data_IF_132625369140
#
_entry.id   IF_132625369140
#
_cell.length_a   1.000
_cell.length_b   1.000
_cell.length_c   1.000
_cell.angle_alpha   90.00
_cell.angle_beta   90.00
_cell.angle_gamma   90.00
#
_symmetry.space_group_name_H-M   'P 1'
#
loop_
_entity.id
_entity.type
_entity.pdbx_description
1 polymer ?
#
# COMPACT_ATOMS: atom_id res chain seq x y z
N UNK A 1 26.20 -46.31 -11.44
CA UNK A 1 25.02 -47.00 -11.24
C UNK A 1 24.33 -46.35 -10.11
N UNK A 2 23.18 -45.79 -10.46
CA UNK A 2 22.05 -44.86 -9.86
C UNK A 2 21.46 -45.94 -9.05
N UNK A 3 21.45 -45.48 -7.68
CA UNK A 3 19.88 -46.35 -6.44
C UNK A 3 18.96 -45.02 -6.52
N UNK A 4 17.61 -45.21 -6.90
CA UNK A 4 16.92 -44.52 -6.75
C UNK A 4 16.33 -44.99 -5.05
N UNK A 5 15.64 -44.31 -4.27
CA UNK A 5 15.16 -45.04 -3.15
C UNK A 5 13.50 -44.41 -3.49
N UNK A 6 12.69 -45.43 -3.61
CA UNK A 6 11.30 -45.38 -3.68
C UNK A 6 10.57 -45.47 -2.20
N UNK A 7 10.32 -44.04 -1.98
CA UNK A 7 9.02 -43.70 -0.68
C UNK A 7 7.59 -44.70 -0.85
N UNK A 8 7.12 -45.43 -1.35
CA UNK A 8 5.52 -45.60 -1.09
C UNK A 8 5.41 -46.54 -0.57
N UNK A 9 4.74 -46.63 0.77
CA UNK A 9 3.82 -47.70 1.61
C UNK A 9 4.60 -47.36 3.14
N UNK A 10 3.52 -46.73 3.89
CA UNK A 10 3.56 -47.22 5.05
C UNK A 10 2.01 -46.34 5.67
N UNK A 11 0.94 -46.07 5.21
CA UNK A 11 -0.36 -45.71 5.81
C UNK A 11 -1.58 -46.82 5.60
N UNK A 12 -1.86 -47.12 6.54
CA UNK A 12 -2.80 -47.95 7.05
C UNK A 12 -3.13 -48.80 8.15
N UNK A 13 -4.25 -48.32 9.03
CA UNK A 13 -4.22 -49.24 10.28
C UNK A 13 -3.99 -48.12 11.78
N UNK A 14 -5.29 -47.47 12.17
CA UNK A 14 -5.86 -47.56 13.00
C UNK A 14 -7.26 -46.89 13.50
N UNK A 15 -8.28 -47.57 13.03
CA UNK A 15 -9.53 -47.17 13.39
C UNK A 15 -9.96 -48.54 14.97
N UNK A 16 -10.56 -47.50 15.53
CA UNK A 16 -11.98 -47.72 16.31
C UNK A 16 -11.76 -47.57 17.92
N UNK A 17 -12.58 -46.54 17.72
CA UNK A 17 -14.18 -46.57 18.54
C UNK A 17 -13.85 -45.95 20.48
N UNK A 18 -14.54 -45.40 20.79
CA UNK A 18 -15.42 -45.85 22.15
C UNK A 18 -16.49 -44.65 22.06
N UNK A 19 -17.99 -45.34 22.03
CA UNK A 19 -19.52 -44.23 22.24
C UNK A 19 -19.58 -44.21 23.28
N UNK A 20 -20.47 -43.04 23.85
CA UNK A 20 -21.55 -42.93 24.52
C UNK A 20 -21.51 -43.14 25.91
N UNK A 21 -21.64 -41.54 26.96
CA UNK A 21 -22.60 -42.31 28.21
C UNK A 21 -23.08 -40.59 27.94
N UNK A 22 -24.76 -40.61 28.34
CA UNK A 22 -25.40 -39.64 28.26
C UNK A 22 -25.94 -39.40 29.81
N UNK A 23 -25.73 -38.43 30.66
CA UNK A 23 -26.54 -38.46 31.80
C UNK A 23 -26.57 -36.52 32.30
N UNK A 24 -28.03 -36.37 31.94
CA UNK A 24 -28.25 -35.14 32.43
C UNK A 24 -28.84 -35.20 34.17
N UNK A 25 -28.14 -33.84 34.91
CA UNK A 25 -28.71 -33.38 35.95
C UNK A 25 -28.79 -31.79 35.93
N UNK A 26 -29.95 -31.67 36.06
CA UNK A 26 -30.59 -30.24 36.62
C UNK A 26 -30.42 -30.17 37.85
N UNK A 27 -29.40 -29.13 38.47
CA UNK A 27 -29.69 -28.44 39.98
C UNK A 27 -29.77 -26.79 39.70
N UNK A 28 -30.70 -26.52 39.99
CA UNK A 28 -31.16 -25.04 40.41
C UNK A 28 -30.36 -24.76 41.47
N UNK A 29 -29.47 -23.66 41.23
CA UNK A 29 -28.56 -22.97 41.86
C UNK A 29 -28.51 -21.07 41.84
N UNK A 30 -29.44 -20.57 42.43
CA UNK A 30 -29.17 -18.91 42.38
C UNK A 30 -27.61 -18.37 43.03
N UNK A 31 -26.69 -17.69 42.84
CA UNK A 31 -26.07 -17.10 43.13
C UNK A 31 -25.39 -16.16 42.16
N UNK A 32 -25.84 -14.87 42.69
CA UNK A 32 -25.55 -13.67 42.69
C UNK A 32 -23.47 -13.80 42.18
N UNK A 33 -23.12 -13.70 41.27
CA UNK A 33 -21.89 -13.01 40.70
C UNK A 33 -21.83 -12.36 39.39
N UNK A 34 -20.87 -11.28 40.24
CA UNK A 34 -20.56 -9.87 39.26
C UNK A 34 -19.44 -10.43 37.35
N UNK A 35 -20.13 -11.19 36.96
CA UNK A 35 -19.19 -11.89 35.88
C UNK A 35 -18.71 -10.15 35.15
N UNK A 36 -17.77 -9.95 34.79
CA UNK A 36 -17.64 -8.85 34.33
C UNK A 36 -17.49 -9.00 32.66
N UNK A 37 -18.24 -9.04 31.74
CA UNK A 37 -18.54 -9.62 30.80
C UNK A 37 -17.52 -8.63 29.54
N UNK A 38 -16.35 -9.19 28.62
CA UNK A 38 -15.85 -8.92 28.20
C UNK A 38 -16.64 -8.60 27.22
N UNK A 39 -16.89 -7.53 26.80
CA UNK A 39 -17.52 -6.94 25.22
C UNK A 39 -16.96 -7.24 24.56
N UNK A 40 -16.49 -7.92 23.66
CA UNK A 40 -15.48 -8.06 22.26
C UNK A 40 -16.22 -7.23 21.59
N UNK A 41 -16.56 -5.92 21.69
CA UNK A 41 -17.06 -4.57 20.39
C UNK A 41 -15.96 -5.33 19.40
N UNK A 42 -16.77 -5.97 18.23
CA UNK A 42 -17.00 -6.05 16.90
C UNK A 42 -16.51 -4.53 16.46
N UNK A 43 -15.13 -4.10 16.61
CA UNK A 43 -14.93 -2.58 15.47
C UNK A 43 -15.69 -3.01 14.35
N UNK A 44 -16.16 -2.02 14.33
CA UNK A 44 -17.36 -1.91 12.91
C UNK A 44 -16.55 -2.01 11.49
N UNK A 45 -16.47 -2.50 10.31
CA UNK A 45 -15.64 -2.75 9.43
C UNK A 45 -15.91 -0.98 8.46
N UNK A 46 -14.99 -0.70 8.29
CA UNK A 46 -14.86 0.19 7.21
C UNK A 46 -16.12 0.16 5.80
N UNK A 47 -16.94 1.13 5.81
CA UNK A 47 -17.88 1.39 4.40
C UNK A 47 -17.46 2.65 3.84
N UNK A 48 -17.28 2.75 2.88
CA UNK A 48 -17.27 3.72 1.67
C UNK A 48 -18.24 4.20 1.66
N UNK A 49 -18.55 5.83 2.19
CA UNK A 49 -19.84 6.60 2.32
C UNK A 49 -19.93 6.93 0.70
N UNK A 50 -21.56 7.30 1.10
CA UNK A 50 -22.32 7.82 -0.33
C UNK A 50 -21.67 8.77 -1.02
N UNK A 51 -21.50 9.78 -0.20
CA UNK A 51 -20.29 10.79 0.11
C UNK A 51 -19.28 10.82 -1.27
N UNK A 52 -18.32 10.00 -0.53
CA UNK A 52 -17.46 9.44 -0.90
C UNK A 52 -17.50 8.92 -2.70
N UNK A 53 -18.56 8.15 -2.42
CA UNK A 53 -18.38 7.17 -3.99
C UNK A 53 -18.84 8.24 -5.20
N UNK A 54 -19.94 9.39 -4.88
CA UNK A 54 -20.42 10.33 -5.49
C UNK A 54 -18.90 11.40 -5.93
N UNK A 55 -18.27 11.67 -5.08
CA UNK A 55 -17.21 12.15 -5.36
C UNK A 55 -16.50 12.03 -6.16
N UNK A 56 -15.58 10.61 -5.60
CA UNK A 56 -14.70 9.44 -6.54
C UNK A 56 -15.52 9.73 -8.19
N UNK A 57 -16.54 9.40 -7.95
CA UNK A 57 -17.93 8.98 -9.47
C UNK A 57 -17.26 10.29 -10.55
N UNK A 58 -17.46 11.31 -9.86
CA UNK A 58 -17.20 12.44 -10.81
C UNK A 58 -15.89 12.48 -10.83
N UNK A 59 -14.92 12.68 -10.42
CA UNK A 59 -13.52 13.12 -10.18
C UNK A 59 -12.98 12.08 -11.41
N UNK A 60 -13.18 10.50 -11.48
CA UNK A 60 -12.94 9.53 -12.21
C UNK A 60 -13.90 9.99 -13.71
N UNK A 61 -14.77 10.35 -13.99
CA UNK A 61 -15.33 10.49 -14.90
C UNK A 61 -14.77 11.56 -16.21
N UNK A 62 -14.35 12.68 -15.00
CA UNK A 62 -13.48 13.73 -15.57
C UNK A 62 -12.13 13.38 -15.95
N UNK A 63 -11.39 12.87 -15.24
CA UNK A 63 -10.46 12.34 -15.56
C UNK A 63 -10.01 11.28 -16.77
N UNK A 64 -11.25 10.65 -16.75
CA UNK A 64 -11.37 9.67 -17.65
C UNK A 64 -11.82 10.22 -19.43
N UNK A 65 -11.84 11.09 -19.51
CA UNK A 65 -12.43 11.98 -20.63
C UNK A 65 -11.26 12.77 -21.02
N UNK A 66 -9.73 12.63 -20.08
CA UNK A 66 -8.85 13.11 -20.53
C UNK A 66 -7.63 12.08 -21.24
N UNK A 67 -7.87 11.05 -20.14
CA UNK A 67 -6.86 9.45 -19.81
C UNK A 67 -8.28 8.65 -19.61
N UNK A 68 -8.50 7.96 -20.56
CA UNK A 68 -9.26 6.75 -20.11
C UNK A 68 -8.05 5.49 -19.47
N UNK A 69 -6.99 5.51 -19.76
CA UNK A 69 -5.69 4.31 -19.01
C UNK A 69 -5.49 5.56 -17.50
N UNK A 70 -6.60 6.18 -16.85
CA UNK A 70 -6.40 6.46 -15.66
C UNK A 70 -7.16 5.41 -14.61
N UNK A 71 -6.45 4.78 -13.47
CA UNK A 71 -6.47 4.12 -12.91
C UNK A 71 -6.78 4.28 -11.27
N UNK A 72 -6.02 5.56 -10.90
CA UNK A 72 -5.95 6.36 -9.43
C UNK A 72 -5.73 7.66 -9.63
N UNK A 73 -5.36 8.46 -8.74
CA UNK A 73 -5.09 9.93 -8.28
C UNK A 73 -4.39 9.16 -6.96
N UNK A 74 -3.17 10.35 -7.09
CA UNK A 74 -2.19 9.72 -5.86
C UNK A 74 -1.66 11.15 -5.25
N UNK A 75 -1.90 11.75 -4.02
CA UNK A 75 -1.69 13.02 -3.17
C UNK A 75 -0.81 12.73 -2.38
N UNK A 76 -0.29 13.64 -1.15
CA UNK A 76 0.30 14.01 -0.35
C UNK A 76 0.35 15.05 0.36
N UNK A 77 -0.90 15.34 1.36
CA UNK A 77 -1.08 16.19 2.35
C UNK A 77 -0.18 17.37 2.53
N UNK A 78 -0.15 18.62 2.19
CA UNK A 78 0.91 19.68 3.00
C UNK A 78 2.36 19.36 1.49
N UNK A 79 2.19 18.46 1.25
CA UNK A 79 2.85 18.81 -0.63
C UNK A 79 2.45 18.95 -1.65
N UNK A 80 3.42 19.38 -2.96
CA UNK A 80 3.47 18.96 -4.03
C UNK A 80 3.00 17.82 -5.04
N UNK A 81 3.02 16.85 -3.98
CA UNK A 81 2.55 15.46 -4.89
C UNK A 81 0.74 15.76 -5.30
N UNK A 82 0.51 15.54 -6.43
CA UNK A 82 -0.71 15.80 -6.99
C UNK A 82 -1.09 14.98 -8.07
N UNK A 83 -1.09 14.10 -8.64
CA UNK A 83 -0.87 13.07 -9.94
C UNK A 83 -1.83 12.02 -10.27
N UNK A 84 -2.82 12.63 -11.52
CA UNK A 84 -3.19 10.86 -12.16
C UNK A 84 -2.82 9.92 -12.29
N UNK A 85 -2.81 8.74 -11.96
CA UNK A 85 -2.34 7.76 -12.43
C UNK A 85 -2.45 6.42 -13.13
N UNK A 86 -1.67 6.25 -14.30
CA UNK A 86 -2.11 5.17 -15.58
C UNK A 86 -1.53 4.35 -14.91
N UNK A 87 -2.49 3.00 -15.79
CA UNK A 87 -1.44 2.21 -16.11
C UNK A 87 -2.07 1.20 -17.26
N UNK A 88 -0.78 1.31 -18.68
CA UNK A 88 -1.16 0.14 -19.70
C UNK A 88 -0.18 -0.99 -19.28
N UNK A 89 0.00 -1.46 -20.65
CA UNK A 89 0.63 -3.17 -20.29
C UNK A 89 1.94 -2.93 -20.76
N UNK A 90 2.74 -2.11 -20.21
CA UNK A 90 4.31 -1.66 -20.24
C UNK A 90 4.75 -1.02 -18.95
N UNK A 91 5.38 -0.80 -18.82
CA UNK A 91 5.95 0.39 -17.93
C UNK A 91 7.38 1.77 -18.27
N UNK A 92 6.99 1.24 -20.00
CA UNK A 92 7.57 2.51 -20.97
C UNK A 92 6.35 4.02 -21.00
N UNK A 93 5.85 3.57 -21.43
CA UNK A 93 5.13 4.83 -22.35
C UNK A 93 4.98 5.89 -21.89
N UNK A 94 4.67 5.43 -20.31
CA UNK A 94 4.00 6.70 -19.72
C UNK A 94 5.52 7.64 -19.25
N UNK A 95 6.86 6.70 -19.16
CA UNK A 95 7.77 7.94 -19.02
C UNK A 95 8.28 8.97 -19.87
N UNK A 96 7.52 9.28 -20.99
CA UNK A 96 7.50 10.03 -21.86
C UNK A 96 6.53 10.55 -22.12
N UNK A 97 5.25 10.35 -22.19
CA UNK A 97 3.48 10.48 -22.36
C UNK A 97 3.23 10.85 -21.22
N UNK A 98 2.76 12.58 -21.56
CA UNK A 98 1.86 13.29 -20.56
C UNK A 98 0.17 12.68 -20.40
N UNK A 99 0.22 13.40 -19.04
CA UNK A 99 -1.47 12.76 -19.10
C UNK A 99 -2.09 13.22 -20.64
N UNK A 100 -2.27 14.27 -20.58
CA UNK A 100 -2.94 14.57 -21.93
C UNK A 100 -2.97 14.20 -23.40
N UNK A 101 -1.93 13.25 -23.38
CA UNK A 101 -1.37 12.87 -24.38
C UNK A 101 -0.20 13.23 -25.15
N UNK A 102 0.51 14.42 -24.98
CA UNK A 102 1.78 14.91 -25.49
C UNK A 102 2.99 14.25 -24.61
N UNK A 103 3.88 14.96 -25.28
CA UNK A 103 5.50 14.69 -24.77
C UNK A 103 6.08 15.71 -24.20
N UNK A 104 6.22 15.66 -23.19
CA UNK A 104 7.17 16.87 -22.41
C UNK A 104 8.20 16.77 -21.73
N UNK A 105 9.47 16.80 -22.05
CA UNK A 105 11.01 16.17 -20.92
C UNK A 105 10.95 16.08 -19.68
N UNK A 106 11.01 15.05 -19.53
CA UNK A 106 11.13 14.65 -17.92
C UNK A 106 10.28 14.66 -17.15
N UNK A 107 8.60 14.91 -18.14
CA UNK A 107 7.07 15.08 -17.61
C UNK A 107 6.67 13.52 -17.18
N UNK A 108 6.45 12.97 -18.36
CA UNK A 108 5.89 12.09 -18.50
C UNK A 108 4.21 12.07 -17.29
N UNK A 109 3.96 10.43 -17.18
CA UNK A 109 3.17 10.19 -15.94
C UNK A 109 3.28 9.84 -15.20
N UNK A 110 2.80 9.86 -13.66
CA UNK A 110 2.60 8.67 -13.14
C UNK A 110 1.91 7.57 -13.37
N UNK A 111 2.63 6.27 -13.01
CA UNK A 111 2.20 5.00 -13.53
C UNK A 111 2.30 4.41 -12.61
N UNK A 112 1.12 3.20 -12.98
CA UNK A 112 1.66 1.55 -11.74
C UNK A 112 2.13 0.73 -12.57
N UNK A 113 2.97 0.42 -11.79
CA UNK A 113 3.55 -0.95 -12.21
C UNK A 113 2.58 -2.03 -13.25
N UNK A 114 2.50 -2.63 -14.48
CA UNK A 114 1.70 -3.38 -15.51
C UNK A 114 1.36 -4.56 -14.97
N UNK A 115 2.15 -5.37 -13.90
CA UNK A 115 1.87 -6.44 -13.22
C UNK A 115 0.88 -6.44 -11.74
N UNK A 116 1.01 -4.81 -11.36
CA UNK A 116 0.04 -4.98 -10.21
C UNK A 116 -1.37 -4.97 -10.49
N UNK A 117 -2.19 -5.19 -9.51
CA UNK A 117 -3.90 -5.19 -10.04
C UNK A 117 -4.37 -3.38 -9.15
N UNK A 118 -5.12 -2.82 -10.30
CA UNK A 118 -5.66 -1.44 -10.10
C UNK A 118 -6.50 -1.62 -9.05
N UNK A 119 -6.86 -2.20 -8.02
CA UNK A 119 -7.59 -2.34 -6.69
C UNK A 119 -6.65 -1.84 -5.69
N UNK A 120 -5.62 -2.22 -5.63
CA UNK A 120 -4.22 -1.66 -4.25
C UNK A 120 -4.64 -3.14 -3.60
N UNK A 121 -4.56 -4.31 -4.10
CA UNK A 121 -5.18 -5.23 -3.22
C UNK A 121 -3.82 -5.97 -3.45
N UNK A 122 -2.93 -6.26 -4.38
CA UNK A 122 -1.71 -6.75 -4.06
C UNK A 122 -1.02 -6.20 -2.58
N UNK A 123 -0.09 -7.33 -1.82
CA UNK A 123 0.70 -6.98 -1.14
C UNK A 123 1.75 -6.12 -1.15
N UNK A 124 2.56 -5.64 -2.52
CA UNK A 124 3.49 -4.40 -2.87
C UNK A 124 2.82 -3.75 -4.19
N UNK A 125 2.39 -2.80 -4.42
CA UNK A 125 1.96 -1.77 -5.40
C UNK A 125 3.24 -0.94 -5.62
N UNK A 126 3.32 -0.92 -6.72
CA UNK A 126 4.28 -0.01 -7.36
C UNK A 126 3.88 1.02 -8.19
N UNK A 127 4.44 2.32 -7.47
CA UNK A 127 4.16 3.65 -9.02
C UNK A 127 5.25 4.30 -8.65
N UNK A 128 5.45 4.48 -10.30
CA UNK A 128 6.81 4.87 -10.98
C UNK A 128 6.32 6.32 -11.31
N UNK A 129 6.75 7.47 -11.20
CA UNK A 129 7.10 8.52 -11.78
C UNK A 129 8.36 9.74 -11.33
N UNK A 130 8.67 10.35 -13.07
CA UNK A 130 9.90 11.42 -12.40
C UNK A 130 10.16 12.27 -11.17
N UNK A 131 11.31 12.64 -11.08
CA UNK A 131 11.74 13.73 -10.36
C UNK A 131 12.22 14.89 -11.40
N UNK A 132 11.55 16.41 -11.35
CA UNK A 132 12.01 17.30 -12.33
C UNK A 132 12.53 18.44 -11.43
N UNK A 133 12.90 18.40 -10.21
CA UNK A 133 13.00 19.96 -9.25
C UNK A 133 13.96 20.99 -9.87
N UNK A 134 15.38 20.06 -10.28
CA UNK A 134 16.45 20.51 -10.69
C UNK A 134 16.06 20.97 -12.09
N UNK A 135 15.64 20.40 -13.28
CA UNK A 135 15.27 20.48 -14.62
C UNK A 135 14.09 21.46 -14.85
N UNK A 136 13.03 21.32 -13.98
CA UNK A 136 12.06 22.05 -14.11
C UNK A 136 11.09 22.50 -13.14
N UNK A 137 11.74 23.83 -12.50
CA UNK A 137 11.16 23.93 -11.52
C UNK A 137 9.70 24.18 -10.94
N UNK A 138 8.90 22.98 -11.41
CA UNK A 138 7.30 23.31 -11.45
C UNK A 138 6.92 21.87 -10.12
N UNK A 139 8.01 21.43 -9.45
CA UNK A 139 8.27 20.53 -8.63
C UNK A 139 6.72 19.52 -8.35
N UNK A 140 6.03 18.99 -10.25
CA UNK A 140 5.45 18.10 -10.36
C UNK A 140 6.53 16.34 -10.26
N UNK A 141 5.35 15.73 -10.63
CA UNK A 141 5.63 13.83 -10.76
C UNK A 141 5.84 13.63 -9.16
N UNK A 142 6.89 13.25 -8.75
CA UNK A 142 7.57 12.45 -7.77
C UNK A 142 8.36 13.35 -7.07
N UNK A 143 8.84 14.40 -7.67
CA UNK A 143 9.86 15.15 -7.19
C UNK A 143 9.85 15.19 -5.50
N UNK A 144 8.68 15.15 -4.50
CA UNK A 144 8.63 15.65 -3.39
C UNK A 144 9.02 14.09 -2.77
N UNK A 145 8.48 13.11 -3.07
CA UNK A 145 9.48 11.83 -3.39
C UNK A 145 10.95 11.82 -2.34
N UNK A 146 12.01 13.08 -3.40
CA UNK A 146 13.14 12.90 -2.63
C UNK A 146 13.82 13.72 -1.23
N UNK A 147 12.72 14.39 -1.04
CA UNK A 147 12.52 15.22 0.45
C UNK A 147 12.28 14.38 1.54
N UNK A 148 11.62 12.87 1.05
CA UNK A 148 11.87 12.30 2.15
C UNK A 148 12.68 11.74 3.01
N UNK A 149 14.28 12.04 2.35
CA UNK A 149 15.62 11.84 2.59
C UNK A 149 16.04 12.36 4.07
N UNK A 150 15.01 13.45 4.56
CA UNK A 150 15.15 14.16 5.38
C UNK A 150 14.43 13.99 6.44
N UNK A 151 14.16 13.23 7.91
CA UNK A 151 13.89 12.74 8.81
C UNK A 151 12.33 13.92 9.07
N UNK A 152 12.66 14.98 9.28
CA UNK A 152 12.20 16.02 9.96
C UNK A 152 10.80 16.23 8.59
N UNK A 153 10.91 16.20 6.96
CA UNK A 153 10.11 16.11 6.24
C UNK A 153 8.94 14.95 6.08
N UNK A 154 9.70 13.40 6.63
CA UNK A 154 9.31 12.44 6.82
C UNK A 154 8.19 12.84 7.67
N UNK A 155 8.48 12.84 9.24
CA UNK A 155 7.57 13.42 10.41
C UNK A 155 6.22 14.31 10.02
N UNK A 156 6.46 15.06 9.58
CA UNK A 156 5.58 16.66 8.82
C UNK A 156 4.66 15.94 7.66
N UNK A 157 5.17 15.02 7.05
CA UNK A 157 3.94 14.97 5.81
C UNK A 157 4.38 12.93 5.76
N UNK A 158 3.66 12.25 6.62
CA UNK A 158 3.40 10.84 7.17
C UNK A 158 2.61 10.18 5.48
N UNK A 159 1.72 11.04 5.58
CA UNK A 159 0.67 10.64 4.67
C UNK A 159 0.35 11.16 3.37
N UNK A 160 -0.12 9.68 2.83
CA UNK A 160 -0.44 9.43 1.21
C UNK A 160 -1.69 9.18 1.28
N UNK A 161 -2.28 9.78 0.31
CA UNK A 161 -3.66 8.92 -0.19
C UNK A 161 -3.99 8.75 -1.75
N UNK A 162 -4.16 7.72 -2.16
CA UNK A 162 -4.53 6.75 -3.47
C UNK A 162 -6.49 7.24 -3.39
N UNK A 163 -6.80 7.54 -4.28
CA UNK A 163 -8.14 7.54 -4.90
C UNK A 163 -8.22 6.51 -6.11
N UNK A 164 -9.36 6.00 -6.16
CA UNK A 164 -9.95 5.03 -7.24
C UNK A 164 -10.90 5.12 -7.47
N UNK A 165 -11.51 5.09 -8.77
CA UNK A 165 -13.35 4.96 -8.65
C UNK A 165 -13.74 4.58 -8.13
N UNK A 166 -13.64 3.79 -6.64
CA UNK A 166 -14.60 2.83 -5.50
C UNK A 166 -14.28 3.70 -4.56
N UNK A 167 -13.17 3.78 -4.12
CA UNK A 167 -12.80 4.31 -2.87
C UNK A 167 -11.55 4.57 -3.00
N UNK A 168 -11.30 5.55 -1.26
CA UNK A 168 -9.96 6.00 -0.67
C UNK A 168 -9.07 4.84 -0.20
N UNK A 169 -7.79 4.95 -0.47
CA UNK A 169 -7.18 4.33 0.11
C UNK A 169 -5.75 5.39 0.94
N UNK A 170 -5.62 4.75 2.21
CA UNK A 170 -4.76 5.86 3.06
C UNK A 170 -3.27 5.42 3.45
N UNK A 171 -2.48 5.64 3.63
CA UNK A 171 -1.65 5.18 3.98
C UNK A 171 -0.18 5.92 4.89
N UNK A 172 0.35 5.66 5.10
CA UNK A 172 1.61 5.97 6.37
C UNK A 172 2.88 5.83 5.87
N UNK A 173 4.15 6.66 5.98
CA UNK A 173 4.74 6.33 5.46
C UNK A 173 5.51 5.72 6.47
N UNK A 174 6.56 4.79 5.94
CA UNK A 174 6.99 3.94 6.87
C UNK A 174 8.68 3.65 6.74
N UNK A 175 9.24 4.16 5.67
CA UNK A 175 10.73 4.21 5.59
C UNK A 175 10.96 4.57 4.04
N UNK A 176 12.31 5.25 4.04
CA UNK A 176 12.71 5.60 2.48
C UNK A 176 13.98 4.98 2.33
N UNK A 177 14.38 4.31 0.92
CA UNK A 177 15.59 3.89 0.73
C UNK A 177 15.90 4.66 -0.53
N UNK A 178 17.26 4.76 -0.45
CA UNK A 178 18.01 5.90 -1.70
C UNK A 178 18.81 4.54 -1.91
N UNK A 179 18.72 3.73 -3.72
CA UNK A 179 19.54 2.48 -3.73
C UNK A 179 19.96 3.05 -4.99
N UNK A 180 20.62 2.25 -5.84
CA UNK A 180 20.96 2.15 -7.43
C UNK A 180 19.70 0.97 -8.07
N UNK A 181 19.77 1.98 -9.26
CA UNK A 181 18.34 1.13 -10.06
C UNK A 181 18.73 -0.34 -10.02
N UNK A 182 19.73 -0.69 -10.73
CA UNK A 182 19.80 -2.29 -10.17
C UNK A 182 19.67 -3.05 -9.19
N UNK A 183 19.50 -2.46 -7.73
CA UNK A 183 19.12 -2.98 -6.61
C UNK A 183 17.82 -3.99 -6.82
N UNK A 184 18.32 -5.14 -6.56
CA UNK A 184 17.05 -6.64 -6.15
C UNK A 184 16.18 -6.03 -5.77
N UNK A 185 15.57 -4.48 -5.50
CA UNK A 185 14.48 -4.35 -3.98
C UNK A 185 13.43 -4.65 -5.12
N UNK A 186 12.92 -4.57 -5.85
CA UNK A 186 11.76 -4.42 -6.87
C UNK A 186 11.57 -6.23 -6.98
N UNK A 187 10.40 -6.48 -6.18
CA UNK A 187 9.72 -7.82 -6.15
C UNK A 187 8.26 -7.38 -5.96
N UNK A 188 7.41 -8.07 -6.75
CA UNK A 188 5.85 -8.56 -6.70
C UNK A 188 5.37 -9.26 -6.38
N UNK A 189 6.55 -10.86 -6.40
CA UNK A 189 5.81 -11.82 -6.17
C UNK A 189 6.49 -12.69 -4.74
N UNK A 190 5.33 -12.84 -3.93
CA UNK A 190 5.94 -13.31 -2.76
C UNK A 190 4.78 -14.27 -2.36
N UNK A 191 5.70 -15.57 -1.63
CA UNK A 191 5.52 -16.73 -1.02
C UNK A 191 4.19 -16.97 -0.18
N UNK A 192 4.24 -16.45 0.87
CA UNK A 192 3.71 -15.81 1.98
C UNK A 192 3.87 -14.95 2.74
N UNK A 193 3.21 -14.45 3.95
CA UNK A 193 3.50 -13.24 5.18
C UNK A 193 4.73 -13.24 5.51
N UNK A 194 5.45 -14.43 5.26
CA UNK A 194 6.76 -14.05 6.27
C UNK A 194 8.30 -14.06 5.40
N UNK A 195 8.02 -14.59 3.84
CA UNK A 195 8.73 -14.02 2.94
C UNK A 195 8.45 -12.56 2.31
N UNK A 196 7.17 -11.86 2.55
CA UNK A 196 7.05 -10.38 2.37
C UNK A 196 7.38 -9.93 3.18
N UNK A 197 7.50 -10.09 4.89
CA UNK A 197 7.55 -9.33 6.12
C UNK A 197 9.25 -9.61 5.83
N UNK A 198 10.30 -10.36 5.30
CA UNK A 198 11.52 -10.52 5.59
C UNK A 198 11.95 -9.78 4.51
N UNK A 199 11.69 -9.79 2.95
CA UNK A 199 11.82 -8.42 2.00
C UNK A 199 11.78 -7.00 2.88
N UNK A 200 10.48 -6.60 3.40
CA UNK A 200 10.64 -5.44 4.01
C UNK A 200 11.45 -5.09 5.06
N UNK A 201 11.46 -5.96 5.61
CA UNK A 201 12.59 -5.65 7.00
C UNK A 201 13.94 -5.77 6.32
N UNK A 202 14.47 -6.78 5.21
CA UNK A 202 15.86 -6.30 4.76
C UNK A 202 16.02 -4.71 3.98
N UNK A 203 14.82 -4.68 3.44
CA UNK A 203 14.95 -3.32 2.86
C UNK A 203 15.30 -2.04 3.73
N UNK A 204 14.17 -2.32 4.61
CA UNK A 204 14.30 -1.31 5.72
C UNK A 204 15.76 -1.11 6.61
N UNK A 205 16.58 -2.10 6.42
CA UNK A 205 17.74 -2.21 6.97
C UNK A 205 18.48 -1.09 6.83
N UNK A 206 18.28 -0.65 5.18
CA UNK A 206 19.45 0.63 4.74
C UNK A 206 18.89 2.35 4.65
N UNK A 207 17.77 1.94 4.95
CA UNK A 207 16.69 3.06 5.11
C UNK A 207 17.63 4.79 5.16
N UNK A 208 17.50 5.30 4.35
CA UNK A 208 17.71 6.29 4.54
C UNK A 208 16.84 7.45 5.91
N UNK A 209 15.74 7.19 6.17
CA UNK A 209 14.47 7.40 7.16
C UNK A 209 13.85 6.57 7.12
N UNK A 210 13.07 6.52 8.89
CA UNK A 210 12.24 5.92 9.38
C UNK A 210 11.24 6.21 9.68
N UNK A 211 9.97 5.74 9.98
CA UNK A 211 9.05 6.29 10.88
C UNK A 211 8.95 4.84 11.43
N UNK A 212 9.20 4.79 13.54
CA UNK A 212 9.51 3.90 13.90
C UNK A 212 7.77 3.77 14.57
N UNK A 213 7.08 4.29 14.45
CA UNK A 213 5.61 4.42 14.87
C UNK A 213 5.19 3.31 13.77
N UNK A 214 5.16 3.14 12.26
CA UNK A 214 4.94 2.30 11.73
C UNK A 214 5.89 1.13 12.22
N UNK A 215 4.67 -0.38 12.40
CA UNK A 215 5.12 -1.25 12.47
C UNK A 215 5.03 -2.32 11.23
N UNK A 216 6.55 -3.01 10.51
CA UNK A 216 6.30 -3.64 9.11
C UNK A 216 5.49 -4.77 9.82
N UNK A 217 4.44 -5.54 9.06
CA UNK A 217 3.54 -6.89 9.29
C UNK A 217 3.40 -7.24 7.56
N UNK A 218 3.53 -8.90 7.91
CA UNK A 218 3.40 -9.10 6.00
C UNK A 218 2.22 -9.45 5.80
N UNK A 219 1.10 -8.91 6.55
CA UNK A 219 -0.26 -9.74 6.09
C UNK A 219 -0.78 -8.28 6.03
N UNK A 220 -0.56 -7.03 5.77
CA UNK A 220 -0.80 -5.60 5.39
C UNK A 220 -0.26 -5.03 4.32
N UNK A 221 -0.70 -4.38 3.93
CA UNK A 221 -0.25 -3.91 2.05
C UNK A 221 0.45 -3.35 1.93
N UNK A 222 1.56 -2.56 0.95
CA UNK A 222 2.45 -1.78 0.64
C UNK A 222 2.03 -1.06 -0.18
N UNK A 223 2.68 0.21 -0.65
CA UNK A 223 2.77 1.34 -1.52
C UNK A 223 4.20 1.72 -1.70
N UNK A 224 5.05 1.69 -2.92
CA UNK A 224 5.84 1.96 -3.20
C UNK A 224 5.82 3.46 -4.30
N UNK A 225 6.22 4.76 -3.96
CA UNK A 225 6.60 5.52 -4.61
C UNK A 225 7.94 5.59 -4.98
N UNK A 226 8.41 5.35 -6.44
CA UNK A 226 9.27 4.96 -6.78
C UNK A 226 10.16 6.33 -7.77
N UNK A 227 10.97 7.00 -7.51
CA UNK A 227 11.31 7.93 -8.49
C UNK A 227 13.10 8.02 -8.49
N UNK A 228 13.53 8.89 -9.61
CA UNK A 228 15.16 8.99 -10.03
C UNK A 228 15.80 10.00 -8.69
N UNK A 229 16.89 9.76 -8.35
CA UNK A 229 17.58 11.21 -7.73
C UNK A 229 17.74 12.13 -8.94
N UNK A 230 17.69 13.28 -8.45
CA UNK A 230 18.55 14.83 -9.23
C UNK A 230 20.15 14.41 -9.64
N UNK A 231 20.65 14.00 -8.64
CA UNK A 231 21.89 14.24 -8.45
C UNK A 231 22.82 13.03 -9.50
N UNK A 232 21.93 12.15 -9.22
CA UNK A 232 22.20 11.13 -10.32
C UNK A 232 20.93 9.60 -10.56
N UNK A 233 20.84 9.44 -11.94
CA UNK A 233 19.53 9.23 -12.57
C UNK A 233 19.60 7.82 -12.78
N UNK A 234 20.42 6.98 -12.02
CA UNK A 234 21.14 6.23 -11.94
C UNK A 234 20.94 5.42 -10.26
N UNK A 235 20.11 5.97 -9.83
CA UNK A 235 19.79 6.42 -8.08
C UNK A 235 18.17 6.81 -7.97
N UNK A 236 17.64 5.45 -6.99
CA UNK A 236 16.41 5.42 -6.75
C UNK A 236 15.86 5.92 -5.42
N UNK A 237 14.77 6.95 -5.36
CA UNK A 237 14.15 6.91 -4.18
C UNK A 237 13.15 5.93 -3.91
N UNK A 238 13.24 5.58 -2.89
CA UNK A 238 11.65 4.26 -3.11
C UNK A 238 11.08 4.62 -1.62
N UNK A 239 9.95 5.34 -1.56
CA UNK A 239 9.46 5.57 -0.73
C UNK A 239 8.25 4.72 -0.49
N UNK A 240 8.27 3.64 0.63
CA UNK A 240 7.75 2.89 1.66
C UNK A 240 6.16 2.99 2.54
N UNK A 241 5.00 3.09 2.00
CA UNK A 241 4.11 3.09 2.70
C UNK A 241 2.93 2.27 3.30
N UNK A 242 2.86 1.86 4.20
CA UNK A 242 2.06 1.12 4.64
C UNK A 242 0.33 1.08 4.72
N UNK A 243 -0.44 0.84 3.62
CA UNK A 243 -1.72 1.24 3.40
C UNK A 243 -2.40 0.78 5.23
N UNK A 244 -3.62 1.12 5.56
CA UNK A 244 -4.00 1.32 6.63
C UNK A 244 -4.98 0.39 6.47
N UNK A 245 -5.30 -0.48 7.07
CA UNK A 245 -6.22 -1.77 6.94
C UNK A 245 -7.95 -1.23 7.43
N UNK A 246 -8.76 -1.77 6.67
CA UNK A 246 -9.87 -1.51 6.70
C UNK A 246 -10.37 -1.57 8.64
N UNK A 247 -9.99 -2.85 9.05
CA UNK A 247 -10.36 -2.68 10.44
C UNK A 247 -9.52 -1.76 11.45
N UNK A 248 -8.48 -0.96 10.94
CA UNK A 248 -7.97 0.36 11.58
C UNK A 248 -8.38 1.54 11.25
N UNK A 249 -9.30 1.71 10.18
CA UNK A 249 -9.53 2.91 9.17
C UNK A 249 -10.97 3.82 10.17
N UNK A 250 -11.60 2.84 10.58
CA UNK A 250 -12.04 4.00 11.41
C UNK A 250 -11.46 4.95 12.89
N UNK A 251 -10.88 4.11 13.06
CA UNK A 251 -9.74 4.59 14.04
C UNK A 251 -9.05 6.14 13.66
N UNK A 252 -8.26 5.36 12.99
CA UNK A 252 -7.33 6.51 11.51
C UNK A 252 -8.09 7.60 11.22
N UNK A 253 -8.90 7.34 10.70
CA UNK A 253 -9.89 8.70 10.26
C UNK A 253 -10.87 9.40 11.15
N UNK A 254 -10.90 9.03 12.37
CA UNK A 254 -12.05 10.05 13.58
C UNK A 254 -10.41 10.70 13.86
N UNK A 255 -9.10 10.29 14.11
CA UNK A 255 -7.69 10.61 14.53
C UNK A 255 -7.57 11.97 13.35
N UNK A 256 -7.39 11.59 11.52
CA UNK A 256 -6.41 12.10 11.07
C UNK A 256 -7.44 13.22 9.73
N UNK A 257 -8.56 12.74 9.82
CA UNK A 257 -9.49 13.05 8.82
C UNK A 257 -9.19 14.69 8.26
N UNK A 258 -8.72 16.05 9.10
CA UNK A 258 -8.10 16.98 8.96
C UNK A 258 -7.11 17.06 8.34
N UNK A 259 -5.79 16.04 8.49
CA UNK A 259 -4.79 16.11 7.85
C UNK A 259 -4.75 15.48 6.37
N UNK A 260 -6.17 14.74 6.43
CA UNK A 260 -6.16 14.07 4.75
C UNK A 260 -6.89 14.79 4.20
N UNK A 261 -7.54 15.92 4.03
CA UNK A 261 -7.99 16.79 3.28
C UNK A 261 -7.35 16.94 1.80
N UNK A 262 -7.95 16.24 0.52
CA UNK A 262 -6.95 16.74 -0.48
C UNK A 262 -7.14 18.76 -0.64
N UNK A 263 -5.94 18.63 -1.18
CA UNK A 263 -6.31 20.68 -1.75
C UNK A 263 -5.32 20.25 -2.68
N UNK A 264 -5.84 21.04 -4.13
CA UNK A 264 -5.08 21.06 -5.33
C UNK A 264 -3.89 21.97 -5.35
N UNK A 265 -2.79 21.59 -5.61
CA UNK A 265 -1.83 22.08 -5.58
C UNK A 265 -1.27 23.08 -6.81
N UNK A 266 -2.38 23.02 -7.99
CA UNK A 266 -2.15 24.03 -9.14
C UNK A 266 -3.41 23.29 -9.59
#
# INVERSE_FOLDING_TARGET
>A
MKKVFNYKKLFSILLLAIALVTSAVFVAGCSDDKGTSSSSSSKATYTVSKEEKDYLSKRFSELSKTNNETVAYVYAPGTQLDEPVVQTNDNETYLDKTFEGGHVPYLGTVFMDMDNKKDFHDRLTWLFGHARGSKVGDHRMFNDVNYYDKQEYMDKHKFVVIETPERKYYYEAAFLTIVPETTSFYRLDFENDEDFLSQLTNVKKDAATKNDSVQLKGNDKYLVLSTCREEDETIRSNLYLRQIPDNEMNDFLAKHKDELKYVATR
#
